data_IF_501460714416
#
_entry.id   IF_501460714416
#
_cell.length_a   1.000
_cell.length_b   1.000
_cell.length_c   1.000
_cell.angle_alpha   90.00
_cell.angle_beta   90.00
_cell.angle_gamma   90.00
#
_symmetry.space_group_name_H-M   'P 1'
#
loop_
_entity.id
_entity.type
_entity.pdbx_description
1 polymer ?
#
# COMPACT_ATOMS: atom_id res chain seq x y z
N UNK A 1 -35.10 17.09 29.13
CA UNK A 1 -33.50 16.81 28.28
C UNK A 1 -33.14 15.21 28.42
N UNK A 2 -33.58 14.39 28.80
CA UNK A 2 -33.68 13.03 28.30
C UNK A 2 -34.06 12.89 27.09
N UNK A 3 -35.08 12.93 26.06
CA UNK A 3 -34.96 12.12 24.70
C UNK A 3 -33.73 12.15 23.51
N UNK A 4 -33.46 13.68 23.86
CA UNK A 4 -31.59 14.13 22.96
C UNK A 4 -30.80 12.91 23.54
N UNK A 5 -30.99 12.66 24.48
CA UNK A 5 -29.44 11.85 24.77
C UNK A 5 -29.98 9.99 24.46
N UNK A 6 -30.95 9.83 24.70
CA UNK A 6 -31.42 8.41 23.94
C UNK A 6 -30.96 8.47 22.87
N UNK A 7 -31.59 9.19 21.63
CA UNK A 7 -31.47 9.23 20.70
C UNK A 7 -29.80 9.10 19.83
N UNK A 8 -29.12 9.84 20.92
CA UNK A 8 -27.83 10.05 20.81
C UNK A 8 -27.05 8.80 21.03
N UNK A 9 -27.40 7.70 21.93
CA UNK A 9 -26.81 6.69 22.22
C UNK A 9 -27.71 5.75 21.10
N UNK A 10 -28.84 5.84 20.85
CA UNK A 10 -29.27 4.79 20.32
C UNK A 10 -28.60 5.04 18.84
N UNK A 11 -28.11 6.07 18.20
CA UNK A 11 -27.11 6.47 17.00
C UNK A 11 -25.86 5.19 17.18
N UNK A 12 -25.10 6.14 18.68
CA UNK A 12 -23.90 5.61 18.53
C UNK A 12 -24.14 3.73 18.40
N UNK A 13 -25.05 2.91 18.94
CA UNK A 13 -24.99 2.04 19.56
C UNK A 13 -25.10 0.93 17.45
N UNK A 14 -26.30 2.02 16.98
CA UNK A 14 -26.33 1.29 15.78
C UNK A 14 -25.14 1.68 14.64
N UNK A 15 -23.79 2.49 15.03
CA UNK A 15 -23.40 2.77 14.65
C UNK A 15 -22.19 1.61 14.53
N UNK A 16 -22.38 1.67 15.89
CA UNK A 16 -20.67 0.75 16.47
C UNK A 16 -21.52 -0.77 16.09
N UNK A 17 -22.78 -0.95 15.69
CA UNK A 17 -23.22 -2.56 14.78
C UNK A 17 -22.52 -2.39 13.50
N UNK A 18 -22.81 -0.98 12.86
CA UNK A 18 -23.07 -1.12 11.37
C UNK A 18 -20.89 -0.81 11.63
N UNK A 19 -20.43 -0.66 11.91
CA UNK A 19 -19.15 -0.63 11.89
C UNK A 19 -18.15 -2.26 12.65
N UNK A 20 -18.75 -2.96 13.24
CA UNK A 20 -18.83 -4.68 13.40
C UNK A 20 -19.15 -5.59 12.90
N UNK A 21 -20.34 -5.13 12.04
CA UNK A 21 -20.53 -5.99 10.47
C UNK A 21 -19.88 -5.69 9.37
N UNK A 22 -19.21 -4.33 9.13
CA UNK A 22 -18.45 -3.85 8.72
C UNK A 22 -16.53 -4.54 8.73
N UNK A 23 -16.69 -4.79 9.79
CA UNK A 23 -15.16 -5.22 10.14
C UNK A 23 -15.34 -6.81 10.02
N UNK A 24 -16.59 -7.53 10.84
CA UNK A 24 -16.53 -8.80 10.30
C UNK A 24 -16.58 -9.04 8.57
N UNK A 25 -17.29 -8.56 7.65
CA UNK A 25 -16.94 -8.27 6.24
C UNK A 25 -15.52 -8.43 5.69
N UNK A 26 -14.94 -7.48 6.40
CA UNK A 26 -13.53 -7.46 5.63
C UNK A 26 -12.39 -8.09 6.48
N UNK A 27 -12.84 -9.14 7.37
CA UNK A 27 -12.12 -10.20 8.09
C UNK A 27 -12.11 -11.49 6.87
N UNK A 28 -13.46 -11.42 6.13
CA UNK A 28 -13.88 -12.98 5.57
C UNK A 28 -12.48 -13.04 4.51
N UNK A 29 -12.41 -12.41 3.60
CA UNK A 29 -10.95 -12.75 3.01
C UNK A 29 -9.70 -12.88 3.24
N UNK A 30 -9.73 -12.47 4.60
CA UNK A 30 -8.56 -12.76 5.25
C UNK A 30 -8.14 -14.05 5.71
N UNK A 31 -9.47 -14.46 6.86
CA UNK A 31 -9.55 -15.96 6.81
C UNK A 31 -9.99 -17.24 5.65
N UNK A 32 -10.39 -16.10 4.91
CA UNK A 32 -9.96 -17.01 3.25
C UNK A 32 -9.09 -17.65 2.87
N UNK A 33 -8.08 -16.68 2.65
CA UNK A 33 -6.86 -16.67 2.46
C UNK A 33 -6.23 -17.31 3.74
N UNK A 34 -6.08 -17.49 4.76
CA UNK A 34 -5.06 -18.27 6.07
C UNK A 34 -5.80 -19.62 5.92
N UNK A 35 -7.24 -19.81 5.37
CA UNK A 35 -7.95 -21.52 5.13
C UNK A 35 -7.26 -22.08 4.41
N UNK A 36 -7.21 -21.09 3.26
CA UNK A 36 -5.93 -21.90 2.06
C UNK A 36 -4.97 -22.03 2.35
N UNK A 37 -4.22 -20.95 3.05
CA UNK A 37 -2.67 -21.39 3.05
C UNK A 37 -2.75 -22.56 4.42
N UNK A 38 -3.39 -22.82 5.03
CA UNK A 38 -3.31 -24.33 5.64
C UNK A 38 -3.73 -25.53 5.04
N UNK A 39 -4.47 -25.51 3.66
CA UNK A 39 -5.29 -26.48 3.42
C UNK A 39 -4.31 -27.23 2.62
N UNK A 40 -5.04 -28.76 2.45
CA UNK A 40 -3.96 -29.75 2.15
C UNK A 40 -4.27 -30.28 0.88
N UNK A 41 -4.98 -29.23 -0.06
CA UNK A 41 -5.77 -29.50 -0.95
C UNK A 41 -4.98 -28.78 -2.06
N UNK A 42 -3.96 -29.37 -3.01
CA UNK A 42 -3.56 -28.82 -4.29
C UNK A 42 -4.30 -27.69 -5.16
N UNK A 43 -5.62 -27.83 -4.72
CA UNK A 43 -6.71 -26.82 -5.73
C UNK A 43 -6.63 -25.71 -5.26
N UNK A 44 -5.97 -24.97 -5.45
CA UNK A 44 -6.83 -23.19 -5.50
C UNK A 44 -7.81 -23.05 -6.71
N UNK A 45 -8.25 -23.83 -7.36
CA UNK A 45 -9.00 -23.68 -8.12
C UNK A 45 -10.42 -24.89 -7.87
N UNK A 46 -10.56 -25.30 -6.89
CA UNK A 46 -11.78 -25.88 -6.16
C UNK A 46 -12.94 -24.67 -6.01
N UNK A 47 -13.88 -24.89 -7.44
CA UNK A 47 -15.37 -24.34 -7.34
C UNK A 47 -15.89 -24.26 -5.66
N UNK A 48 -15.72 -25.07 -4.59
CA UNK A 48 -15.89 -25.22 -3.92
C UNK A 48 -15.47 -24.07 -2.71
N UNK A 49 -16.39 -23.18 -2.05
CA UNK A 49 -16.27 -22.05 -1.83
C UNK A 49 -16.11 -22.72 -0.05
N UNK A 50 -15.27 -23.05 0.74
CA UNK A 50 -14.96 -23.41 1.62
C UNK A 50 -13.92 -22.84 3.05
N UNK A 51 -14.90 -22.09 3.99
CA UNK A 51 -14.32 -21.14 4.82
C UNK A 51 -12.85 -21.79 5.83
N UNK A 52 -13.83 -23.40 5.84
CA UNK A 52 -12.74 -24.32 6.78
C UNK A 52 -12.06 -25.05 5.94
N UNK A 53 -10.69 -25.27 5.67
CA UNK A 53 -10.29 -26.38 5.20
C UNK A 53 -10.50 -28.02 5.84
N UNK A 54 -10.87 -28.83 4.23
CA UNK A 54 -11.30 -29.74 4.71
C UNK A 54 -10.22 -30.86 5.54
N UNK A 55 -8.57 -30.93 5.06
CA UNK A 55 -7.65 -31.05 5.62
C UNK A 55 -6.60 -30.25 5.79
N UNK A 56 -6.06 -30.20 7.44
CA UNK A 56 -4.77 -28.96 7.74
C UNK A 56 -3.83 -29.55 7.54
N UNK A 57 -3.00 -28.89 7.21
CA UNK A 57 -1.67 -29.20 6.88
C UNK A 57 -0.42 -27.89 6.44
N UNK A 58 0.62 -28.32 6.77
CA UNK A 58 1.84 -26.67 6.85
C UNK A 58 2.64 -27.47 5.34
N UNK A 59 2.43 -28.07 4.79
CA UNK A 59 3.27 -28.99 3.53
C UNK A 59 3.44 -27.43 2.71
N UNK A 60 2.23 -26.52 2.46
CA UNK A 60 2.50 -25.10 1.89
C UNK A 60 3.46 -24.40 2.18
N UNK A 61 3.77 -24.14 3.53
CA UNK A 61 4.68 -23.39 4.33
C UNK A 61 6.21 -23.92 3.90
N UNK A 62 6.07 -25.33 4.41
CA UNK A 62 7.41 -26.33 3.86
C UNK A 62 8.21 -26.30 3.22
N UNK A 63 7.32 -26.20 1.76
CA UNK A 63 7.58 -26.24 0.68
C UNK A 63 8.03 -24.69 -0.28
N UNK A 64 7.58 -23.27 0.61
CA UNK A 64 7.63 -22.23 -0.37
C UNK A 64 8.94 -22.00 0.99
N UNK A 65 9.48 -22.61 2.26
CA UNK A 65 10.78 -22.39 2.47
C UNK A 65 11.85 -23.25 2.20
N UNK A 66 11.57 -23.90 1.55
CA UNK A 66 12.38 -25.48 1.34
C UNK A 66 12.95 -25.63 0.10
N UNK A 67 11.85 -25.39 -0.83
CA UNK A 67 11.91 -25.50 -2.04
C UNK A 67 11.86 -24.75 -2.96
N UNK A 68 10.94 -23.25 -2.43
CA UNK A 68 11.29 -22.45 -3.07
C UNK A 68 12.35 -21.17 -2.36
N UNK A 69 13.10 -20.33 -3.56
CA UNK A 69 14.01 -19.28 -3.15
C UNK A 69 13.54 -17.97 -2.04
N UNK A 70 12.30 -18.27 -0.82
CA UNK A 70 11.39 -17.26 -0.44
C UNK A 70 12.31 -16.59 0.47
N UNK A 71 13.54 -17.06 0.81
CA UNK A 71 14.51 -16.25 1.50
C UNK A 71 15.34 -15.16 0.69
N UNK A 72 15.28 -15.30 -0.60
CA UNK A 72 15.94 -14.50 -1.68
C UNK A 72 14.95 -13.10 -2.28
N UNK A 73 13.57 -14.02 -2.81
CA UNK A 73 12.29 -12.56 -2.52
C UNK A 73 12.25 -11.71 -1.22
N UNK A 74 12.58 -12.06 -0.04
CA UNK A 74 12.02 -11.53 1.00
C UNK A 74 13.11 -10.37 1.26
N UNK A 75 14.62 -11.06 1.09
CA UNK A 75 16.09 -10.25 1.24
C UNK A 75 15.23 -9.09 0.24
N UNK A 76 14.98 -8.96 -1.35
CA UNK A 76 14.64 -8.38 -2.58
C UNK A 76 13.90 -7.65 -2.18
N UNK A 77 12.80 -7.95 -1.79
CA UNK A 77 11.51 -6.98 -1.26
C UNK A 77 11.89 -6.03 0.30
N UNK A 78 12.69 -6.65 1.08
CA UNK A 78 13.31 -5.36 2.32
C UNK A 78 14.13 -4.56 1.34
N UNK A 79 15.27 -4.89 0.48
CA UNK A 79 16.33 -4.03 0.37
C UNK A 79 15.74 -3.16 -0.86
N UNK A 80 14.84 -3.54 -1.89
CA UNK A 80 14.04 -2.46 -2.42
C UNK A 80 12.87 -1.65 -1.48
N UNK A 81 12.46 -1.98 -0.54
CA UNK A 81 11.28 -1.12 -0.03
C UNK A 81 12.09 0.20 0.67
N UNK A 82 13.53 -0.52 1.85
CA UNK A 82 14.52 -0.03 2.38
C UNK A 82 15.04 1.72 1.63
N UNK A 83 15.63 1.05 0.03
CA UNK A 83 15.87 2.01 -0.42
C UNK A 83 14.80 2.84 -1.00
N UNK A 84 13.69 2.57 -1.57
CA UNK A 84 13.03 3.67 -1.73
C UNK A 84 12.41 4.29 -0.86
N UNK A 85 12.33 3.85 0.24
CA UNK A 85 11.79 4.73 1.48
C UNK A 85 12.85 5.91 1.72
N UNK A 86 14.29 5.60 1.98
CA UNK A 86 15.09 5.61 2.06
C UNK A 86 14.90 7.55 0.99
N UNK A 87 15.00 6.78 -0.34
CA UNK A 87 15.35 8.07 -1.28
C UNK A 87 13.90 9.34 -1.41
N UNK A 88 12.49 8.62 -1.35
CA UNK A 88 11.98 8.73 -1.18
C UNK A 88 11.55 10.07 0.12
N UNK A 89 12.38 9.55 1.24
CA UNK A 89 12.11 10.77 2.06
C UNK A 89 13.13 11.75 2.32
N UNK A 90 14.38 11.60 1.78
CA UNK A 90 15.36 12.13 1.42
C UNK A 90 15.17 13.55 0.31
N UNK A 91 14.40 13.34 -0.40
CA UNK A 91 13.35 14.29 -1.38
C UNK A 91 12.47 14.95 -0.92
N UNK A 92 11.28 14.15 -0.66
CA UNK A 92 10.19 14.38 0.36
C UNK A 92 10.18 15.58 1.61
N UNK A 93 11.29 15.09 2.48
CA UNK A 93 11.20 15.78 4.06
C UNK A 93 12.14 17.32 3.83
N UNK A 94 12.84 17.39 3.05
CA UNK A 94 13.65 18.95 2.55
C UNK A 94 12.17 19.99 2.19
N UNK A 95 11.96 19.04 0.86
CA UNK A 95 10.69 20.18 -0.09
C UNK A 95 9.58 20.07 1.05
N UNK A 96 9.28 19.18 1.87
CA UNK A 96 7.61 19.49 2.72
C UNK A 96 8.29 20.45 3.90
N UNK A 97 9.19 20.62 4.26
CA UNK A 97 10.10 21.51 5.30
C UNK A 97 10.11 23.03 4.76
N UNK A 98 10.61 22.91 3.42
CA UNK A 98 10.94 24.44 2.78
C UNK A 98 8.96 24.92 2.21
N UNK A 99 8.50 24.24 1.54
CA UNK A 99 7.12 24.32 1.51
C UNK A 99 6.24 24.57 3.02
N UNK A 100 6.67 24.33 3.83
CA UNK A 100 5.67 24.55 5.48
C UNK A 100 6.07 25.38 5.80
N UNK A 101 7.30 25.50 6.17
CA UNK A 101 8.16 26.88 6.83
C UNK A 101 8.79 27.93 6.01
N UNK A 102 8.82 27.82 4.61
CA UNK A 102 9.42 28.66 4.29
C UNK A 102 8.07 29.69 3.11
N UNK A 103 8.48 31.30 3.01
CA UNK A 103 7.98 31.80 2.33
C UNK A 103 8.29 32.59 0.84
N UNK A 104 8.54 31.76 -0.65
CA UNK A 104 8.68 32.16 -1.78
C UNK A 104 7.70 32.43 -2.81
N UNK A 105 8.20 33.19 -3.60
CA UNK A 105 7.29 33.12 -4.71
C UNK A 105 7.01 32.42 -5.57
N UNK A 106 5.29 32.24 -5.85
CA UNK A 106 5.05 30.66 -6.95
C UNK A 106 4.69 29.25 -5.61
N UNK A 107 4.96 29.54 -4.44
CA UNK A 107 4.79 28.41 -2.74
C UNK A 107 3.32 27.83 -3.78
N UNK A 108 2.14 28.66 -3.71
CA UNK A 108 0.45 27.76 -3.69
C UNK A 108 0.33 27.41 -5.18
N UNK A 109 0.98 28.13 -6.61
CA UNK A 109 0.73 27.45 -7.65
C UNK A 109 1.56 26.44 -8.18
N UNK A 110 2.99 25.99 -7.23
CA UNK A 110 3.61 24.85 -7.08
C UNK A 110 2.68 23.46 -6.56
N UNK A 111 2.30 24.18 -5.00
CA UNK A 111 1.25 23.12 -4.40
C UNK A 111 0.10 22.38 -5.26
N UNK A 112 -0.57 23.49 -5.94
CA UNK A 112 -1.61 23.35 -6.73
C UNK A 112 -1.02 22.16 -8.14
N UNK A 113 -0.04 22.86 -9.00
CA UNK A 113 0.46 21.50 -9.15
C UNK A 113 1.06 19.95 -8.99
N UNK A 114 1.36 20.19 -7.84
CA UNK A 114 1.82 19.15 -7.21
C UNK A 114 0.26 17.97 -7.10
N UNK A 115 -0.86 18.94 -7.18
CA UNK A 115 -1.70 18.28 -6.54
C UNK A 115 -2.72 17.83 -7.56
N UNK A 116 -2.25 18.40 -8.50
CA UNK A 116 -2.76 17.93 -10.38
C UNK A 116 -2.52 16.63 -10.75
N UNK A 117 -0.67 17.01 -10.33
CA UNK A 117 0.20 15.80 -10.68
C UNK A 117 -0.19 14.18 -10.01
N UNK A 118 -0.36 14.35 -8.74
CA UNK A 118 -0.88 13.56 -7.58
C UNK A 118 -2.16 12.92 -8.47
N UNK A 119 -3.41 13.73 -8.82
CA UNK A 119 -4.58 12.92 -8.97
C UNK A 119 -4.57 12.06 -10.67
N UNK A 120 -2.92 12.38 -11.53
CA UNK A 120 -3.04 12.09 -12.77
C UNK A 120 -3.09 10.13 -12.85
N UNK A 121 -3.54 9.89 -13.71
CA UNK A 121 -3.87 8.36 -13.49
C UNK A 121 -2.51 7.77 -13.98
N UNK A 122 -1.89 6.91 -12.89
CA UNK A 122 -0.34 6.09 -12.98
C UNK A 122 -0.55 5.17 -14.21
N UNK A 123 -1.37 4.67 -14.90
CA UNK A 123 -1.29 4.05 -16.13
C UNK A 123 -1.02 4.92 -17.22
N UNK A 124 -1.41 5.81 -17.32
CA UNK A 124 -1.22 6.64 -18.79
C UNK A 124 0.52 7.19 -18.56
N UNK A 125 0.88 7.10 -17.64
CA UNK A 125 2.49 7.30 -17.36
C UNK A 125 3.26 6.42 -17.71
N UNK A 126 2.82 5.18 -17.51
CA UNK A 126 3.82 3.95 -18.03
C UNK A 126 4.40 3.90 -19.27
N UNK A 127 4.21 4.50 -20.09
CA UNK A 127 4.68 4.57 -21.39
C UNK A 127 5.90 5.14 -21.34
N UNK A 128 5.89 6.64 -20.88
CA UNK A 128 6.55 7.84 -20.70
C UNK A 128 7.99 7.03 -19.78
N UNK A 129 7.22 6.62 -18.58
CA UNK A 129 8.39 6.03 -17.48
C UNK A 129 9.08 4.65 -18.07
N UNK A 130 8.62 3.80 -19.09
CA UNK A 130 9.34 2.83 -19.52
C UNK A 130 10.75 3.25 -19.99
N UNK A 131 9.75 4.62 -21.33
CA UNK A 131 11.01 5.16 -22.17
C UNK A 131 11.89 5.83 -21.43
N UNK A 132 11.76 6.38 -20.15
CA UNK A 132 12.80 7.27 -19.20
C UNK A 132 13.82 6.07 -19.04
N UNK A 133 13.34 5.30 -18.45
CA UNK A 133 14.08 3.60 -17.78
C UNK A 133 14.85 3.42 -18.78
N UNK A 134 14.22 2.95 -20.10
CA UNK A 134 14.99 2.49 -21.07
C UNK A 134 16.43 3.00 -21.49
N UNK A 135 15.86 4.20 -21.56
CA UNK A 135 17.00 5.26 -21.91
C UNK A 135 18.27 5.69 -21.28
N UNK A 136 17.69 5.46 -19.59
CA UNK A 136 18.86 5.25 -18.90
C UNK A 136 19.52 3.85 -18.65
N UNK A 137 18.95 2.75 -19.51
CA UNK A 137 19.97 1.77 -19.33
C UNK A 137 19.44 0.79 -18.20
N UNK A 138 18.35 1.63 -17.40
CA UNK A 138 18.15 1.30 -15.87
C UNK A 138 16.71 -0.45 -16.12
N UNK A 139 16.62 -0.65 -17.79
CA UNK A 139 15.52 -1.77 -17.32
C UNK A 139 15.68 -2.79 -16.72
N UNK A 140 15.20 -3.84 -16.20
CA UNK A 140 15.69 -5.05 -15.54
C UNK A 140 16.54 -4.85 -14.03
N UNK A 141 16.71 -3.91 -13.80
CA UNK A 141 17.71 -3.09 -12.48
C UNK A 141 16.52 -3.39 -11.12
N UNK A 142 17.46 -3.10 -9.95
CA UNK A 142 16.89 -2.54 -8.84
C UNK A 142 16.80 -1.10 -8.56
N UNK A 143 17.30 -0.38 -9.17
CA UNK A 143 17.73 0.82 -9.35
C UNK A 143 16.34 1.48 -9.85
N UNK A 144 16.37 1.06 -11.34
CA UNK A 144 14.88 1.65 -11.88
C UNK A 144 13.90 1.73 -11.40
N UNK A 145 13.50 0.40 -10.44
CA UNK A 145 12.18 0.27 -9.88
C UNK A 145 12.48 1.24 -8.50
N UNK A 146 13.80 1.33 -7.55
CA UNK A 146 13.91 2.49 -6.88
C UNK A 146 13.19 3.86 -7.09
N UNK A 147 13.63 4.22 -8.33
CA UNK A 147 13.30 5.44 -8.76
C UNK A 147 11.81 5.59 -9.32
N UNK A 148 11.13 4.35 -9.68
CA UNK A 148 9.98 4.37 -10.20
C UNK A 148 8.80 4.34 -8.97
N UNK A 149 9.48 3.62 -8.21
CA UNK A 149 8.45 3.49 -6.99
C UNK A 149 8.48 5.11 -5.69
N UNK A 150 9.62 5.50 -5.47
CA UNK A 150 10.00 6.69 -4.61
C UNK A 150 9.72 7.75 -5.78
N UNK A 151 9.78 7.96 -7.26
CA UNK A 151 8.75 9.21 -7.71
C UNK A 151 7.33 9.22 -8.22
N UNK A 152 6.75 8.21 -7.66
CA UNK A 152 5.04 7.58 -7.54
C UNK A 152 4.80 7.72 -6.61
N UNK A 153 5.51 7.61 -5.25
CA UNK A 153 5.18 8.38 -3.63
C UNK A 153 6.05 9.20 -3.28
N UNK A 154 6.53 10.04 -3.79
CA UNK A 154 7.44 11.58 -3.59
C UNK A 154 6.71 12.19 -3.11
N UNK A 155 5.05 12.49 -4.31
CA UNK A 155 4.62 13.86 -4.12
C UNK A 155 3.28 13.14 -2.76
N UNK A 156 2.78 11.75 -2.52
CA UNK A 156 1.47 11.67 -1.12
C UNK A 156 2.68 11.56 -0.25
N UNK A 157 3.78 11.35 -0.02
CA UNK A 157 4.83 11.77 1.32
C UNK A 157 5.29 12.89 1.41
N UNK A 158 5.21 13.75 0.45
CA UNK A 158 5.36 15.33 0.50
C UNK A 158 4.20 15.90 0.92
N UNK A 159 3.09 15.77 0.59
CA UNK A 159 1.96 16.10 1.05
C UNK A 159 1.09 15.48 2.88
N UNK A 160 1.80 14.42 2.96
CA UNK A 160 1.59 13.83 4.24
C UNK A 160 2.25 14.82 5.52
N UNK A 161 3.99 14.67 5.13
CA UNK A 161 5.05 15.43 5.84
C UNK A 161 4.98 16.69 5.49
N UNK A 162 4.10 17.54 5.31
CA UNK A 162 3.84 19.02 4.88
C UNK A 162 3.20 19.48 5.95
N UNK A 163 2.05 18.41 6.64
CA UNK A 163 1.27 18.51 7.25
C UNK A 163 1.74 18.73 9.34
N UNK A 164 3.27 18.05 8.89
CA UNK A 164 3.75 17.85 10.73
C UNK A 164 4.59 18.92 10.71
N UNK A 165 4.90 19.80 9.57
CA UNK A 165 5.52 20.46 9.81
C UNK A 165 5.18 22.27 9.52
#
# INVERSE_FOLDING_TARGET
MTGKKIKEKVKLILLNIGFILLSFLTLIPILYAFSISISGSNSIISTEFHILPKTITMDNYITILTERPFGRWFVNSLLLSALTVLLTMLVAVPAAYVFSRMRFAGRKRTLYILLVLNAFPAILSMFAIYRIIKTLNLLNSYMGLVFIYAGSMAIFVFWNMKGYF
#
